data_IF_388008279286
#
_entry.id   IF_388008279286
#
_cell.length_a   1.000
_cell.length_b   1.000
_cell.length_c   1.000
_cell.angle_alpha   90.00
_cell.angle_beta   90.00
_cell.angle_gamma   90.00
#
_symmetry.space_group_name_H-M   'P 1'
#
loop_
_entity.id
_entity.type
_entity.pdbx_description
1 polymer ?
#
# COMPACT_ATOMS: atom_id res chain seq x y z
N UNK A 1 61.29 62.19 31.89
CA UNK A 1 61.83 63.01 31.21
C UNK A 1 61.42 62.67 29.85
N UNK A 2 60.68 63.67 29.01
CA UNK A 2 61.09 64.85 28.19
C UNK A 2 62.30 64.16 27.17
N UNK A 3 61.73 64.43 25.77
CA UNK A 3 61.13 65.17 24.97
C UNK A 3 60.92 64.61 23.79
N UNK A 4 59.90 64.56 22.71
CA UNK A 4 59.49 66.09 21.63
C UNK A 4 60.05 66.46 20.66
N UNK A 5 59.75 66.23 19.61
CA UNK A 5 59.64 66.87 18.55
C UNK A 5 59.44 66.38 17.21
N UNK A 6 58.44 66.67 16.71
CA UNK A 6 57.52 67.44 15.64
C UNK A 6 58.48 67.49 14.03
N UNK A 7 57.58 67.55 13.30
CA UNK A 7 57.58 68.30 12.17
C UNK A 7 55.59 68.63 12.23
N UNK A 8 55.54 69.64 12.24
CA UNK A 8 53.83 70.05 11.45
C UNK A 8 53.59 70.38 10.13
N UNK A 9 52.68 70.31 9.54
CA UNK A 9 52.37 71.12 8.49
C UNK A 9 51.01 71.35 8.52
N UNK A 10 50.43 72.65 8.52
CA UNK A 10 49.05 73.19 8.99
C UNK A 10 48.43 74.31 7.85
N UNK A 11 47.26 74.47 7.72
CA UNK A 11 46.23 75.08 6.78
C UNK A 11 46.14 74.30 5.66
N UNK A 12 44.76 74.61 5.10
CA UNK A 12 43.53 75.79 5.42
C UNK A 12 42.17 74.61 5.38
N UNK A 13 41.87 75.25 6.11
CA UNK A 13 40.17 75.28 6.15
C UNK A 13 39.39 76.31 5.55
N UNK A 14 37.88 76.30 4.87
CA UNK A 14 36.95 76.18 5.35
C UNK A 14 35.95 75.98 4.09
N UNK A 15 34.96 75.13 3.40
CA UNK A 15 33.36 75.52 3.86
C UNK A 15 32.92 75.00 2.55
N UNK A 16 32.17 73.81 2.90
CA UNK A 16 31.00 73.70 3.63
C UNK A 16 30.41 71.61 3.18
N UNK A 17 29.60 71.52 4.18
CA UNK A 17 28.80 71.69 5.67
C UNK A 17 28.83 70.63 6.55
N UNK A 18 28.48 71.08 7.54
CA UNK A 18 28.30 69.83 8.99
C UNK A 18 26.96 69.17 8.38
N UNK A 19 26.52 67.79 8.69
CA UNK A 19 27.08 67.34 10.09
C UNK A 19 26.48 65.89 10.38
N UNK A 20 27.48 65.84 11.81
CA UNK A 20 27.33 64.23 12.17
C UNK A 20 26.70 62.87 11.73
N UNK A 21 27.76 62.06 11.66
CA UNK A 21 27.24 60.69 12.58
C UNK A 21 25.97 59.92 13.05
N UNK A 22 25.09 59.50 12.12
CA UNK A 22 23.90 58.75 13.00
C UNK A 22 24.31 57.13 11.78
N UNK A 23 24.66 56.36 12.63
CA UNK A 23 23.77 54.83 12.61
C UNK A 23 23.45 55.09 11.74
N UNK A 24 23.37 54.06 10.07
CA UNK A 24 22.90 53.36 9.38
C UNK A 24 23.47 52.05 9.34
N UNK A 25 22.62 51.43 10.63
CA UNK A 25 22.81 49.56 10.50
C UNK A 25 21.77 49.86 9.21
N UNK A 26 22.05 49.99 7.94
CA UNK A 26 21.03 48.87 6.50
C UNK A 26 20.93 47.67 7.79
N UNK A 27 19.60 47.42 7.71
CA UNK A 27 18.82 46.40 7.66
C UNK A 27 19.42 45.99 6.63
N UNK A 28 19.97 44.63 7.44
CA UNK A 28 19.81 43.29 6.40
C UNK A 28 18.57 42.81 6.49
N UNK A 29 17.46 43.23 5.51
CA UNK A 29 16.32 42.86 5.02
C UNK A 29 16.65 41.30 4.62
N UNK A 30 16.90 40.27 5.14
CA UNK A 30 16.71 39.22 4.80
C UNK A 30 15.85 38.13 5.31
N UNK A 31 14.39 38.60 5.56
CA UNK A 31 13.61 37.77 5.91
C UNK A 31 13.28 36.81 3.96
N UNK A 32 13.92 35.92 4.15
CA UNK A 32 13.94 34.34 2.99
C UNK A 32 12.86 33.95 3.42
N UNK A 33 11.84 34.18 3.05
CA UNK A 33 10.54 33.64 2.83
C UNK A 33 10.92 31.85 3.18
N UNK A 34 10.27 31.33 4.16
CA UNK A 34 10.40 29.53 4.54
C UNK A 34 10.23 29.14 3.51
N UNK A 35 10.20 27.79 2.95
CA UNK A 35 9.80 27.26 1.55
C UNK A 35 8.26 27.43 1.70
N UNK A 36 7.53 26.83 3.57
CA UNK A 36 6.47 26.55 3.29
C UNK A 36 5.51 28.16 2.75
N UNK A 37 6.67 29.43 3.14
CA UNK A 37 5.59 30.44 3.33
C UNK A 37 5.53 30.43 1.65
N UNK A 38 6.47 30.01 0.50
CA UNK A 38 6.74 30.28 -0.79
C UNK A 38 5.55 29.43 -1.38
N UNK A 39 5.35 28.56 -0.71
CA UNK A 39 4.08 27.36 -1.30
C UNK A 39 2.69 27.47 -0.23
N UNK A 40 2.19 28.13 -0.03
CA UNK A 40 0.61 27.88 0.71
C UNK A 40 -0.30 27.22 0.50
N UNK A 41 0.03 26.59 -0.43
CA UNK A 41 -0.95 25.62 -1.05
C UNK A 41 -0.55 23.94 -0.79
N UNK A 42 0.38 23.94 -0.24
CA UNK A 42 0.99 22.78 0.03
C UNK A 42 0.58 22.58 2.08
N UNK A 43 0.45 20.92 2.21
CA UNK A 43 0.44 20.85 3.70
C UNK A 43 1.75 20.58 4.02
N UNK A 44 2.39 20.76 4.94
CA UNK A 44 3.87 20.40 5.69
C UNK A 44 3.64 19.34 6.38
N UNK A 45 4.45 18.03 6.69
CA UNK A 45 4.84 16.84 7.12
C UNK A 45 6.37 17.10 7.73
N UNK A 46 6.38 17.63 8.40
CA UNK A 46 7.90 17.62 8.83
C UNK A 46 8.93 19.46 8.09
N UNK A 47 9.75 18.41 7.94
CA UNK A 47 10.62 19.78 7.19
C UNK A 47 10.87 19.61 5.44
N UNK A 48 10.97 18.40 5.34
CA UNK A 48 10.95 18.19 3.44
C UNK A 48 10.26 17.42 2.89
N UNK A 49 8.79 17.07 3.66
CA UNK A 49 7.42 16.37 3.26
C UNK A 49 6.46 17.37 3.12
N UNK A 50 5.61 16.85 2.31
CA UNK A 50 4.59 17.79 2.41
C UNK A 50 3.48 16.56 1.25
N UNK A 51 2.49 17.04 0.89
CA UNK A 51 1.20 17.16 0.50
C UNK A 51 -0.02 18.01 -0.48
N UNK A 52 -0.36 17.77 -1.57
CA UNK A 52 -1.13 18.74 -1.88
C UNK A 52 -2.46 18.02 -2.48
N UNK A 53 -3.61 18.54 -2.56
CA UNK A 53 -4.92 18.33 -2.62
C UNK A 53 -4.54 18.63 -4.58
N UNK A 54 -5.00 17.49 -5.18
CA UNK A 54 -5.10 17.19 -6.56
C UNK A 54 -6.85 17.07 -6.84
N UNK A 55 -6.90 17.23 -8.27
CA UNK A 55 -8.34 16.58 -8.42
C UNK A 55 -8.12 15.57 -9.10
N UNK A 56 -9.07 14.56 -9.12
CA UNK A 56 -9.51 13.56 -9.96
C UNK A 56 -9.43 14.05 -11.16
N UNK A 57 -8.69 12.51 -11.70
CA UNK A 57 -8.35 12.51 -12.91
C UNK A 57 -9.65 11.98 -13.64
N UNK A 58 -10.24 12.76 -14.57
CA UNK A 58 -11.40 12.69 -15.08
C UNK A 58 -11.52 12.95 -16.71
N UNK A 59 -10.47 12.92 -17.41
CA UNK A 59 -9.80 12.96 -18.70
C UNK A 59 -9.20 12.19 -19.52
N UNK A 60 -8.74 11.22 -18.24
CA UNK A 60 -7.64 9.79 -18.69
C UNK A 60 -9.01 8.78 -18.56
N UNK A 61 -9.15 7.40 -19.30
CA UNK A 61 -9.93 6.86 -19.20
C UNK A 61 -8.86 5.41 -18.94
N UNK A 62 -8.51 5.41 -17.72
CA UNK A 62 -8.40 4.01 -17.61
C UNK A 62 -9.08 2.69 -17.35
N UNK A 63 -10.41 2.81 -17.38
CA UNK A 63 -11.56 2.09 -17.18
C UNK A 63 -12.54 2.04 -18.78
N UNK A 64 -11.90 0.56 -18.83
CA UNK A 64 -12.72 0.57 -20.47
C UNK A 64 -14.15 0.53 -20.63
N UNK A 65 -14.72 0.53 -19.73
CA UNK A 65 -16.04 0.03 -19.37
C UNK A 65 -17.12 1.78 -19.17
N UNK A 66 -17.58 1.79 -20.65
CA UNK A 66 -17.83 3.44 -20.84
C UNK A 66 -19.49 3.37 -19.73
N UNK A 67 -19.89 2.66 -18.94
CA UNK A 67 -21.26 2.68 -18.09
C UNK A 67 -20.70 2.99 -16.91
N UNK A 68 -19.60 3.23 -16.65
CA UNK A 68 -18.71 3.48 -15.73
C UNK A 68 -18.44 5.09 -15.27
N UNK A 69 -18.68 6.18 -14.95
CA UNK A 69 -18.78 7.45 -14.77
C UNK A 69 -17.72 8.02 -13.72
N UNK A 70 -16.85 8.90 -14.72
CA UNK A 70 -15.69 9.32 -13.71
C UNK A 70 -16.23 10.88 -13.02
N UNK A 71 -16.25 10.07 -11.40
CA UNK A 71 -16.42 11.36 -10.87
C UNK A 71 -14.97 12.16 -10.43
N UNK A 72 -15.54 13.67 -10.19
CA UNK A 72 -14.97 14.68 -9.33
C UNK A 72 -14.74 14.27 -8.15
N UNK A 73 -13.55 14.80 -7.19
CA UNK A 73 -13.23 15.09 -6.37
C UNK A 73 -11.79 15.35 -5.97
N UNK A 74 -11.37 15.89 -4.68
CA UNK A 74 -10.09 16.14 -4.23
C UNK A 74 -9.41 14.87 -3.61
N UNK A 75 -8.34 14.62 -4.29
CA UNK A 75 -7.02 13.18 -3.26
C UNK A 75 -6.04 14.25 -2.76
N UNK A 76 -4.90 13.51 -2.25
CA UNK A 76 -3.81 14.09 -1.50
C UNK A 76 -3.02 13.30 -2.93
N UNK A 77 -1.98 14.16 -2.99
CA UNK A 77 -0.38 13.37 -3.49
C UNK A 77 0.27 13.98 -2.84
N UNK A 78 1.15 12.42 -2.60
CA UNK A 78 2.53 12.70 -1.38
C UNK A 78 3.62 13.00 -2.02
N UNK A 79 4.33 13.91 -1.69
CA UNK A 79 5.55 14.22 -1.80
C UNK A 79 6.70 14.08 0.04
N UNK A 80 7.53 12.60 -0.24
CA UNK A 80 7.94 12.25 0.70
C UNK A 80 8.98 11.93 0.90
N UNK A 81 10.15 13.06 1.11
CA UNK A 81 11.86 13.05 0.83
C UNK A 81 12.42 12.85 1.86
N UNK A 82 11.78 12.33 3.18
CA UNK A 82 12.37 11.82 4.34
C UNK A 82 11.37 10.79 5.42
N UNK A 83 11.46 9.86 5.21
CA UNK A 83 10.34 8.60 5.98
C UNK A 83 10.12 9.05 7.37
N UNK A 84 11.62 9.40 7.78
CA UNK A 84 11.62 9.41 9.56
C UNK A 84 10.55 10.30 9.75
N UNK A 85 10.51 11.36 9.27
CA UNK A 85 9.86 12.64 9.59
C UNK A 85 8.19 12.54 9.49
N UNK A 86 7.95 11.17 8.73
CA UNK A 86 6.62 11.03 8.32
C UNK A 86 5.82 9.78 9.38
N UNK A 87 4.42 10.32 9.81
CA UNK A 87 3.74 9.78 10.68
C UNK A 87 3.49 8.14 10.07
N UNK A 88 4.57 7.42 11.35
CA UNK A 88 4.24 5.59 11.38
C UNK A 88 2.67 5.60 11.74
N UNK A 89 2.57 4.39 11.18
CA UNK A 89 1.00 3.44 11.33
C UNK A 89 1.12 3.03 13.22
N UNK A 90 0.18 3.70 13.54
CA UNK A 90 -0.33 3.63 15.11
C UNK A 90 -1.15 2.68 15.46
N UNK A 91 -1.32 1.26 15.70
CA UNK A 91 -2.32 0.61 15.70
C UNK A 91 -3.55 0.74 16.94
N UNK A 92 -3.40 2.29 17.52
CA UNK A 92 -4.01 2.36 18.62
C UNK A 92 -4.67 3.86 18.02
N UNK A 93 -4.51 4.68 17.19
CA UNK A 93 -5.16 5.57 16.78
C UNK A 93 -6.16 4.66 15.47
N UNK A 94 -7.50 4.89 16.52
CA UNK A 94 -8.75 4.67 15.79
C UNK A 94 -9.23 5.28 14.55
N UNK A 95 -8.53 6.39 14.41
CA UNK A 95 -9.05 7.59 13.21
C UNK A 95 -8.12 6.73 12.04
N UNK A 96 -7.06 6.01 12.15
CA UNK A 96 -6.53 5.59 11.03
C UNK A 96 -7.38 4.51 10.70
N UNK A 97 -8.29 3.86 11.62
CA UNK A 97 -9.07 2.40 10.74
C UNK A 97 -10.25 3.08 10.65
N UNK A 98 -10.94 4.17 10.47
CA UNK A 98 -12.21 4.18 9.98
C UNK A 98 -12.51 3.71 8.53
N UNK A 99 -11.80 3.66 7.94
CA UNK A 99 -11.88 3.07 6.35
C UNK A 99 -11.07 1.60 6.08
N UNK A 100 -11.26 1.24 5.46
CA UNK A 100 -10.69 0.22 4.73
C UNK A 100 -9.32 0.87 3.99
N UNK A 101 -8.15 -0.04 4.11
CA UNK A 101 -6.87 0.63 3.82
C UNK A 101 -6.31 0.15 3.15
N UNK A 102 -5.45 0.25 2.02
CA UNK A 102 -4.72 -0.22 0.82
C UNK A 102 -3.19 -0.50 1.74
N UNK A 103 -2.60 -1.36 1.48
CA UNK A 103 -1.15 -1.54 1.87
C UNK A 103 -0.28 -1.96 0.41
N UNK A 104 1.16 -1.49 0.35
CA UNK A 104 1.90 -1.61 -0.76
C UNK A 104 3.34 -1.48 -0.34
N UNK A 105 4.28 -1.93 -0.85
CA UNK A 105 5.58 -1.30 -0.64
C UNK A 105 6.11 -0.21 -2.19
N UNK A 106 6.78 0.41 -1.40
CA UNK A 106 7.34 1.41 -2.10
C UNK A 106 8.43 2.26 -1.01
N UNK A 107 9.44 2.84 -2.38
CA UNK A 107 10.87 3.40 -1.69
C UNK A 107 10.61 4.81 -2.11
N UNK A 108 10.69 5.71 -1.54
CA UNK A 108 10.11 7.12 -1.65
C UNK A 108 11.71 7.94 -1.88
N UNK A 109 12.68 7.13 -1.68
CA UNK A 109 13.94 7.67 -1.97
C UNK A 109 14.35 7.64 -3.44
N UNK A 110 13.88 7.02 -4.54
CA UNK A 110 14.33 6.86 -5.71
C UNK A 110 15.50 6.67 -5.75
N UNK A 111 16.45 5.63 -4.63
CA UNK A 111 17.73 5.17 -4.44
C UNK A 111 18.50 4.12 -4.48
N UNK A 112 17.58 3.15 -4.19
CA UNK A 112 18.00 1.56 -4.22
C UNK A 112 16.21 1.17 -3.85
N UNK A 113 16.00 0.01 -4.96
CA UNK A 113 15.24 -0.87 -4.55
C UNK A 113 15.12 -1.94 -3.81
N UNK A 114 16.31 -2.20 -2.96
CA UNK A 114 16.78 -2.42 -1.56
C UNK A 114 16.22 -2.16 -0.35
N UNK A 115 16.14 -0.99 -0.71
CA UNK A 115 15.34 -0.21 0.30
C UNK A 115 13.77 0.35 0.55
N UNK A 116 13.28 -0.97 -0.26
CA UNK A 116 11.06 -0.75 -0.16
C UNK A 116 11.14 -0.67 1.39
N UNK A 117 9.78 0.40 1.34
CA UNK A 117 9.21 0.28 2.55
C UNK A 117 7.67 -0.13 2.56
N UNK A 118 7.14 -0.49 3.67
CA UNK A 118 5.91 -0.77 3.10
C UNK A 118 4.95 0.15 4.11
N UNK A 119 3.91 0.52 3.30
CA UNK A 119 3.34 1.76 3.56
C UNK A 119 1.47 1.39 3.42
N UNK A 120 0.84 2.04 3.66
CA UNK A 120 -0.11 2.11 3.84
C UNK A 120 -1.63 3.47 3.80
N UNK A 121 -2.13 3.35 3.49
CA UNK A 121 -3.41 4.44 3.32
C UNK A 121 -4.61 4.31 3.16
N UNK A 122 -5.45 5.01 3.52
CA UNK A 122 -6.91 4.74 3.20
C UNK A 122 -7.80 5.02 2.02
N UNK A 123 -8.66 4.14 1.45
CA UNK A 123 -8.92 3.96 0.06
C UNK A 123 -9.41 5.04 -0.46
N UNK A 124 -9.64 5.78 0.13
CA UNK A 124 -9.74 7.45 -0.40
C UNK A 124 -8.72 8.19 -0.54
N UNK A 125 -7.63 7.83 -0.29
CA UNK A 125 -6.21 8.11 -0.57
C UNK A 125 -5.50 9.23 0.38
N UNK A 126 -6.57 9.37 1.83
CA UNK A 126 -5.81 9.83 2.70
C UNK A 126 -5.22 9.14 3.76
N UNK A 127 -4.81 9.95 4.61
CA UNK A 127 -3.96 9.56 5.85
C UNK A 127 -3.05 8.64 5.42
N UNK A 128 -1.79 8.27 4.38
CA UNK A 128 -0.31 8.11 4.20
C UNK A 128 -0.06 8.02 5.67
N UNK A 129 0.66 6.32 5.74
CA UNK A 129 1.54 6.39 7.00
C UNK A 129 2.60 5.31 6.60
N UNK A 130 3.72 5.05 7.30
CA UNK A 130 4.87 4.64 7.12
C UNK A 130 4.23 2.86 7.88
N UNK A 131 4.32 2.32 7.48
CA UNK A 131 3.79 0.60 8.05
C UNK A 131 5.63 0.10 8.77
N UNK A 132 6.45 -0.25 7.87
CA UNK A 132 7.56 -1.29 8.01
C UNK A 132 8.43 -0.09 7.24
N UNK A 133 9.88 0.31 8.33
CA UNK A 133 10.16 1.44 7.68
C UNK A 133 11.93 0.74 7.02
N UNK A 134 11.50 -0.10 7.01
CA UNK A 134 13.08 -0.80 6.49
C UNK A 134 13.04 -2.62 6.03
N UNK A 135 12.57 -3.07 4.99
CA UNK A 135 12.33 -4.19 4.70
C UNK A 135 13.76 -4.66 4.52
N UNK A 136 14.66 -3.77 4.06
CA UNK A 136 16.07 -4.81 3.49
C UNK A 136 15.90 -5.87 2.49
N UNK A 137 14.58 -5.90 1.26
CA UNK A 137 14.92 -6.76 0.14
C UNK A 137 14.73 -6.77 -1.23
N UNK A 138 15.23 -6.99 -1.79
CA UNK A 138 14.26 -6.88 -3.24
C UNK A 138 13.43 -7.33 -3.67
N UNK A 139 12.41 -6.63 -3.75
CA UNK A 139 11.27 -6.78 -4.13
C UNK A 139 10.59 -7.11 -3.37
N UNK A 140 9.36 -7.06 -3.45
CA UNK A 140 8.05 -7.56 -2.60
C UNK A 140 7.12 -8.07 -3.72
N UNK A 141 6.52 -9.44 -3.18
CA UNK A 141 5.49 -9.66 -3.78
C UNK A 141 3.96 -10.03 -3.60
N UNK A 142 4.08 -10.24 -2.19
CA UNK A 142 2.47 -10.31 -1.64
C UNK A 142 3.09 -9.86 0.20
N UNK A 143 1.99 -9.14 0.27
CA UNK A 143 1.83 -8.25 1.53
C UNK A 143 0.18 -9.06 2.40
N UNK A 144 0.24 -9.30 3.72
CA UNK A 144 -0.81 -9.80 4.11
C UNK A 144 -0.41 -8.98 5.88
N UNK A 145 -2.07 -7.94 5.67
CA UNK A 145 -2.33 -7.54 7.43
C UNK A 145 -2.52 -8.82 8.28
N UNK A 146 -2.38 -8.84 9.31
CA UNK A 146 -3.35 -9.58 10.67
C UNK A 146 -4.61 -9.34 10.73
N UNK A 147 -5.50 -9.85 11.34
CA UNK A 147 -7.20 -9.14 11.23
C UNK A 147 -7.21 -8.71 12.63
N UNK A 148 -5.99 -8.35 13.87
CA UNK A 148 -5.82 -7.50 14.50
C UNK A 148 -5.29 -6.65 14.38
N UNK A 149 -4.65 -6.17 13.08
CA UNK A 149 -4.03 -4.96 12.33
C UNK A 149 -2.63 -5.02 12.80
N UNK A 150 -2.15 -5.83 14.29
CA UNK A 150 -0.29 -5.90 15.30
C UNK A 150 0.30 -6.05 13.90
N UNK A 151 0.18 -7.42 13.31
CA UNK A 151 1.40 -8.09 12.60
C UNK A 151 1.23 -7.55 11.16
N UNK A 152 2.33 -7.49 9.97
CA UNK A 152 2.67 -7.29 9.13
C UNK A 152 3.25 -8.53 8.50
N UNK A 153 2.58 -9.06 7.57
CA UNK A 153 3.56 -9.98 7.16
C UNK A 153 3.94 -10.10 5.46
N UNK A 154 5.01 -10.29 4.67
CA UNK A 154 5.24 -10.36 3.46
C UNK A 154 6.10 -11.08 2.65
N UNK A 155 6.19 -11.37 1.75
CA UNK A 155 7.36 -12.50 0.62
C UNK A 155 7.90 -11.40 -0.20
N UNK A 156 9.88 -11.47 0.08
CA UNK A 156 10.45 -10.81 -0.80
C UNK A 156 9.99 -11.87 -2.19
N UNK A 157 11.13 -10.79 -3.09
CA UNK A 157 11.25 -12.03 -4.63
C UNK A 157 11.74 -13.04 -4.57
N UNK A 158 12.86 -13.56 -3.01
CA UNK A 158 13.76 -14.35 -3.05
C UNK A 158 12.76 -15.24 -2.22
N UNK A 159 11.67 -15.34 -2.43
CA UNK A 159 10.84 -16.80 -1.46
C UNK A 159 11.21 -16.15 -0.02
N UNK A 160 11.65 -15.60 1.02
CA UNK A 160 12.05 -15.17 1.86
C UNK A 160 10.72 -14.69 2.51
N UNK A 161 10.55 -14.40 3.47
CA UNK A 161 9.08 -14.49 4.42
C UNK A 161 9.28 -13.78 5.07
N UNK A 162 8.78 -12.51 5.60
CA UNK A 162 8.81 -12.11 6.99
C UNK A 162 7.64 -11.78 7.68
N UNK A 163 7.51 -11.65 9.12
CA UNK A 163 6.67 -10.93 9.74
C UNK A 163 7.08 -9.63 10.79
N UNK A 164 6.35 -8.49 10.54
CA UNK A 164 6.52 -7.17 11.62
C UNK A 164 5.41 -7.42 12.72
N UNK A 165 6.14 -7.20 13.55
CA UNK A 165 5.35 -6.35 15.03
C UNK A 165 4.64 -5.16 14.92
N UNK A 166 3.88 -4.42 15.18
CA UNK A 166 4.10 -3.16 14.97
C UNK A 166 4.17 -2.61 16.19
N UNK A 167 3.62 -3.24 17.22
CA UNK A 167 3.43 -3.14 18.67
C UNK A 167 4.62 -3.08 19.42
N UNK A 168 6.01 -4.02 18.43
CA UNK A 168 7.31 -4.12 18.87
C UNK A 168 8.60 -3.53 18.51
N UNK A 169 8.24 -3.13 17.16
CA UNK A 169 9.08 -2.96 15.96
C UNK A 169 9.96 -4.34 15.80
N UNK A 170 9.40 -5.39 16.20
CA UNK A 170 10.70 -6.55 15.68
C UNK A 170 9.96 -7.30 14.42
N UNK A 171 10.96 -7.67 13.82
CA UNK A 171 11.05 -8.23 12.52
C UNK A 171 11.25 -9.75 12.83
N UNK A 172 10.79 -10.74 12.15
CA UNK A 172 10.99 -11.93 12.55
C UNK A 172 10.78 -12.54 10.59
N UNK A 173 11.74 -13.28 10.58
CA UNK A 173 12.01 -13.84 9.18
C UNK A 173 11.41 -15.68 9.79
N UNK A 174 10.53 -16.05 8.71
CA UNK A 174 10.02 -17.15 9.12
C UNK A 174 10.11 -18.19 7.80
N UNK A 175 10.27 -19.01 7.34
CA UNK A 175 10.56 -20.44 6.54
C UNK A 175 10.63 -19.89 5.11
N UNK A 176 11.12 -19.57 4.19
CA UNK A 176 10.80 -19.28 3.05
C UNK A 176 10.83 -20.38 2.08
N UNK A 177 11.24 -20.14 0.35
CA UNK A 177 10.88 -21.47 -0.32
C UNK A 177 9.43 -21.80 -0.66
N UNK A 178 9.10 -22.02 -1.54
CA UNK A 178 7.68 -22.73 -2.62
C UNK A 178 7.24 -21.31 -3.59
N UNK A 179 6.29 -21.16 -3.86
CA UNK A 179 5.51 -20.79 -4.58
C UNK A 179 5.03 -19.60 -3.40
N UNK A 180 4.37 -18.10 -4.04
CA UNK A 180 3.99 -17.51 -3.11
C UNK A 180 2.38 -17.45 -2.69
N UNK A 181 2.42 -17.65 -1.17
CA UNK A 181 1.47 -17.92 -0.56
C UNK A 181 1.53 -17.92 1.33
N UNK A 182 0.50 -16.90 1.26
CA UNK A 182 0.53 -16.53 2.81
C UNK A 182 -1.16 -16.33 3.09
N UNK A 183 -1.48 -16.65 4.34
CA UNK A 183 -2.91 -16.21 4.81
C UNK A 183 -2.83 -16.38 7.29
N UNK A 184 -3.19 -15.20 7.15
CA UNK A 184 -3.63 -15.42 8.54
C UNK A 184 -4.27 -15.99 9.35
N UNK A 185 -4.51 -16.59 10.46
CA UNK A 185 -6.01 -16.69 11.03
C UNK A 185 -6.52 -15.74 11.75
N UNK A 186 -7.88 -15.86 11.65
CA UNK A 186 -9.30 -14.80 12.01
C UNK A 186 -8.57 -14.52 13.52
N UNK A 187 -8.00 -15.18 14.21
CA UNK A 187 -7.53 -14.47 15.70
C UNK A 187 -6.11 -13.96 15.56
N UNK A 188 -5.50 -14.08 14.31
CA UNK A 188 -4.22 -13.24 14.45
C UNK A 188 -3.06 -13.99 15.03
N UNK A 189 -3.59 -15.38 15.43
CA UNK A 189 -2.17 -16.16 16.37
C UNK A 189 -1.42 -16.78 15.11
N UNK A 190 -1.89 -17.16 14.23
CA UNK A 190 -0.98 -18.12 13.20
C UNK A 190 -1.01 -17.26 11.57
N UNK A 191 0.18 -17.34 11.12
CA UNK A 191 0.25 -17.64 9.84
C UNK A 191 0.63 -18.41 9.34
N UNK A 192 -0.24 -19.00 8.43
CA UNK A 192 0.22 -20.25 7.42
C UNK A 192 0.58 -19.95 5.85
N UNK A 193 1.62 -20.41 5.81
CA UNK A 193 2.32 -19.82 4.57
C UNK A 193 2.78 -21.59 3.67
N UNK A 194 3.14 -21.32 2.58
CA UNK A 194 3.80 -22.18 1.83
C UNK A 194 5.44 -22.25 1.70
N UNK A 195 5.77 -23.34 2.08
CA UNK A 195 7.13 -23.51 1.45
C UNK A 195 7.55 -24.76 0.78
N UNK A 196 8.90 -24.91 0.97
CA UNK A 196 9.58 -25.77 0.09
C UNK A 196 10.14 -27.10 0.52
N UNK A 197 9.65 -27.90 0.74
CA UNK A 197 10.49 -29.49 1.02
C UNK A 197 12.22 -29.19 1.40
N UNK A 198 13.08 -29.39 1.69
CA UNK A 198 14.20 -28.70 1.98
C UNK A 198 15.07 -28.49 3.66
N UNK A 199 16.50 -28.93 3.46
CA UNK A 199 17.29 -28.96 4.03
C UNK A 199 16.93 -29.01 6.04
N UNK A 200 16.15 -28.27 6.42
CA UNK A 200 15.94 -28.46 7.70
C UNK A 200 13.91 -28.59 8.15
N UNK A 201 13.31 -29.02 6.94
CA UNK A 201 11.99 -29.03 7.32
C UNK A 201 11.07 -29.57 6.12
N UNK A 202 10.69 -30.31 6.04
CA UNK A 202 10.27 -31.21 4.66
C UNK A 202 8.45 -31.46 4.74
N UNK A 203 8.12 -30.26 4.14
CA UNK A 203 6.51 -29.67 4.12
C UNK A 203 6.13 -28.87 2.90
N UNK A 204 5.65 -29.29 2.54
CA UNK A 204 5.38 -28.15 1.26
C UNK A 204 4.32 -26.59 2.25
N UNK A 205 3.98 -26.67 3.12
CA UNK A 205 3.24 -26.17 4.26
C UNK A 205 3.04 -25.71 5.25
N UNK A 206 3.56 -24.73 6.34
CA UNK A 206 3.48 -24.59 7.49
C UNK A 206 2.72 -23.09 7.66
N UNK A 207 2.62 -23.31 9.72
CA UNK A 207 2.23 -22.02 10.20
C UNK A 207 3.13 -21.64 11.21
N UNK A 208 3.08 -20.36 11.44
CA UNK A 208 3.81 -19.75 12.32
C UNK A 208 3.15 -19.93 13.62
N UNK A 209 3.49 -19.55 14.49
CA UNK A 209 2.64 -19.09 16.17
C UNK A 209 3.27 -17.77 16.19
N UNK A 210 2.45 -16.63 16.21
CA UNK A 210 3.12 -15.56 16.68
C UNK A 210 3.26 -14.94 18.57
N UNK A 211 2.75 -15.92 19.27
CA UNK A 211 3.06 -16.21 20.48
C UNK A 211 4.52 -17.07 21.53
N UNK A 212 4.75 -18.23 20.47
CA UNK A 212 5.94 -18.78 20.74
C UNK A 212 7.05 -18.55 20.00
N UNK A 213 6.74 -18.01 18.60
CA UNK A 213 7.37 -18.12 17.48
C UNK A 213 7.86 -19.19 16.48
N UNK A 214 7.08 -20.68 17.06
CA UNK A 214 7.25 -21.84 16.85
C UNK A 214 6.70 -22.16 15.24
N UNK A 215 7.45 -22.80 14.55
CA UNK A 215 7.04 -23.28 13.01
C UNK A 215 6.59 -24.89 13.39
N UNK A 216 4.99 -25.01 12.36
CA UNK A 216 4.73 -26.55 12.64
C UNK A 216 4.41 -26.48 10.99
N UNK A 217 4.19 -28.05 10.56
CA UNK A 217 3.53 -28.53 9.55
C UNK A 217 2.23 -28.71 9.85
N UNK A 218 1.58 -28.12 8.49
CA UNK A 218 0.17 -27.73 8.23
C UNK A 218 -0.15 -29.22 6.73
N UNK A 219 -1.32 -29.96 6.72
CA UNK A 219 -1.70 -30.48 6.10
C UNK A 219 -2.32 -30.19 4.56
N UNK A 220 -2.71 -28.97 4.55
CA UNK A 220 -3.22 -28.19 3.29
C UNK A 220 -2.75 -26.47 2.75
N UNK A 221 -2.70 -26.69 1.87
CA UNK A 221 -2.35 -25.75 0.64
C UNK A 221 -2.51 -24.30 1.01
N UNK A 222 -1.57 -23.35 1.21
CA UNK A 222 -2.25 -21.74 1.00
C UNK A 222 -1.42 -21.16 -0.35
N UNK A 223 -2.02 -20.33 -1.28
CA UNK A 223 -1.50 -19.70 -2.19
C UNK A 223 -1.86 -18.53 -1.90
N UNK A 224 -1.42 -17.48 -3.13
CA UNK A 224 -1.26 -16.34 -3.16
C UNK A 224 -2.49 -15.11 -2.44
N UNK A 225 -3.84 -15.86 -3.05
CA UNK A 225 -4.93 -15.51 -3.12
C UNK A 225 -5.57 -16.15 -2.17
N UNK A 226 -5.52 -16.71 -1.08
CA UNK A 226 -6.44 -17.35 0.46
C UNK A 226 -6.40 -16.30 1.33
N UNK A 227 -8.03 -17.09 1.62
CA UNK A 227 -8.83 -16.83 2.74
C UNK A 227 -9.15 -17.89 3.62
N UNK A 228 -8.55 -17.89 4.82
CA UNK A 228 -9.16 -18.46 6.27
C UNK A 228 -10.36 -18.14 6.88
N UNK A 229 -11.31 -18.78 6.80
CA UNK A 229 -12.60 -18.41 7.60
C UNK A 229 -13.26 -19.70 8.00
N UNK A 230 -13.61 -19.37 9.39
CA UNK A 230 -14.62 -20.59 10.11
C UNK A 230 -14.14 -21.94 9.43
N UNK A 231 -12.41 -22.24 9.83
CA UNK A 231 -12.01 -23.59 9.51
C UNK A 231 -12.12 -23.62 8.11
N UNK A 232 -12.47 -22.87 7.14
CA UNK A 232 -12.41 -23.13 5.72
C UNK A 232 -11.34 -22.55 4.90
N UNK A 233 -10.65 -22.96 3.93
CA UNK A 233 -9.77 -22.33 3.23
C UNK A 233 -10.19 -22.20 1.86
N UNK A 234 -10.12 -20.92 1.21
CA UNK A 234 -10.50 -20.79 0.05
C UNK A 234 -9.53 -20.21 -0.47
N UNK A 235 -8.99 -20.80 -1.79
CA UNK A 235 -7.89 -20.23 -2.54
C UNK A 235 -8.24 -20.01 -3.95
N UNK A 236 -8.01 -18.64 -4.62
CA UNK A 236 -8.15 -18.56 -5.91
C UNK A 236 -6.50 -18.86 -6.79
N UNK A 237 -6.55 -20.36 -7.71
CA UNK A 237 -5.78 -21.02 -8.63
C UNK A 237 -5.96 -19.97 -10.06
N UNK A 238 -4.80 -21.06 -10.77
CA UNK A 238 -5.27 -20.58 -12.20
C UNK A 238 -6.46 -20.91 -13.11
N UNK A 239 -6.78 -21.89 -12.23
CA UNK A 239 -7.90 -22.85 -12.77
C UNK A 239 -9.47 -22.31 -12.05
N UNK A 240 -9.72 -21.94 -11.14
CA UNK A 240 -10.64 -21.61 -10.58
C UNK A 240 -10.48 -21.53 -9.05
N UNK A 241 -11.60 -21.30 -8.24
CA UNK A 241 -11.53 -21.13 -6.61
C UNK A 241 -11.52 -22.76 -6.21
N UNK A 242 -10.69 -23.11 -5.48
CA UNK A 242 -10.88 -23.76 -4.55
C UNK A 242 -10.83 -24.09 -3.21
N UNK A 243 -12.50 -24.56 -2.26
CA UNK A 243 -12.97 -24.66 -1.39
C UNK A 243 -12.14 -25.85 -0.34
N UNK A 244 -11.63 -25.64 0.77
CA UNK A 244 -11.19 -26.91 1.83
C UNK A 244 -12.06 -26.82 3.25
N UNK A 245 -12.89 -27.87 3.64
CA UNK A 245 -13.00 -27.60 4.93
C UNK A 245 -11.79 -28.35 5.89
N UNK A 246 -11.37 -27.54 6.91
CA UNK A 246 -9.98 -28.09 7.36
C UNK A 246 -10.60 -29.50 8.79
N UNK A 247 -12.02 -29.06 8.83
CA UNK A 247 -12.17 -30.03 9.92
C UNK A 247 -12.66 -31.26 9.42
N UNK A 248 -13.06 -31.45 7.76
CA UNK A 248 -13.80 -32.86 7.63
C UNK A 248 -12.53 -32.95 6.19
N UNK A 249 -12.06 -32.24 5.58
CA UNK A 249 -11.76 -32.41 4.05
C UNK A 249 -12.02 -32.14 2.71
N UNK A 250 -13.48 -31.87 3.25
CA UNK A 250 -13.98 -31.77 1.87
C UNK A 250 -13.94 -30.45 1.09
N UNK A 251 -13.81 -31.51 -0.29
CA UNK A 251 -13.16 -29.98 -1.12
C UNK A 251 -14.15 -29.85 -2.73
N UNK A 252 -14.17 -28.36 -2.60
CA UNK A 252 -14.94 -27.96 -4.00
C UNK A 252 -13.92 -27.04 -4.71
N UNK A 253 -14.13 -27.03 -5.98
CA UNK A 253 -13.91 -27.06 -6.87
C UNK A 253 -14.85 -25.69 -8.27
N UNK A 254 -14.35 -24.32 -8.06
CA UNK A 254 -15.44 -23.93 -8.94
C UNK A 254 -14.57 -23.39 -9.89
N UNK A 255 -14.72 -24.13 -10.95
CA UNK A 255 -13.56 -24.10 -12.29
C UNK A 255 -14.42 -22.92 -13.41
N UNK A 256 -13.63 -22.24 -14.01
CA UNK A 256 -13.41 -21.23 -15.41
C UNK A 256 -14.35 -21.64 -16.25
N UNK A 257 -14.23 -23.16 -16.25
CA UNK A 257 -14.69 -23.74 -17.40
C UNK A 257 -15.95 -25.14 -16.86
N UNK A 258 -16.94 -24.62 -16.43
CA UNK A 258 -17.57 -25.86 -15.34
C UNK A 258 -17.82 -27.06 -16.25
N UNK A 259 -17.88 -26.82 -17.58
CA UNK A 259 -18.66 -27.97 -17.97
C UNK A 259 -17.41 -28.90 -19.02
N UNK A 260 -15.63 -28.44 -18.65
CA UNK A 260 -14.87 -28.98 -19.15
C UNK A 260 -13.35 -28.89 -18.88
N UNK A 261 -12.63 -28.85 -19.42
CA UNK A 261 -10.70 -29.07 -18.57
C UNK A 261 -10.75 -27.26 -18.88
N UNK A 262 -10.29 -27.05 -18.26
CA UNK A 262 -9.33 -25.81 -18.93
C UNK A 262 -7.94 -26.51 -19.09
N UNK A 263 -7.67 -25.61 -20.37
CA UNK A 263 -6.22 -25.49 -20.92
C UNK A 263 -5.22 -24.68 -20.24
N UNK A 264 -4.09 -24.60 -20.02
CA UNK A 264 -3.00 -23.60 -19.79
C UNK A 264 -2.72 -22.28 -20.60
N UNK A 265 -3.53 -22.37 -20.98
CA UNK A 265 -3.51 -21.40 -22.25
C UNK A 265 -4.82 -20.20 -21.87
N UNK A 266 -5.80 -20.74 -20.76
CA UNK A 266 -6.89 -20.28 -20.06
C UNK A 266 -6.50 -19.92 -18.81
N UNK A 267 -5.28 -20.47 -18.37
CA UNK A 267 -5.37 -19.92 -17.02
C UNK A 267 -5.21 -18.26 -16.61
N UNK A 268 -5.87 -18.06 -15.46
CA UNK A 268 -5.86 -16.99 -14.87
C UNK A 268 -4.71 -16.41 -14.28
N UNK A 269 -4.17 -14.89 -15.27
CA UNK A 269 -2.81 -14.25 -14.80
C UNK A 269 -2.57 -13.13 -13.60
N UNK A 270 -3.88 -13.04 -13.63
CA UNK A 270 -4.38 -11.19 -12.91
C UNK A 270 -5.61 -12.25 -12.17
N UNK A 271 -5.40 -11.91 -10.50
CA UNK A 271 -6.07 -12.82 -9.03
C UNK A 271 -6.71 -11.99 -8.33
N UNK A 272 -7.47 -12.17 -7.74
CA UNK A 272 -8.28 -11.05 -6.72
C UNK A 272 -9.03 -11.83 -5.72
N UNK A 273 -9.11 -11.51 -4.65
CA UNK A 273 -10.52 -12.10 -3.90
C UNK A 273 -10.92 -10.93 -2.43
N UNK A 274 -12.48 -10.82 -2.14
CA UNK A 274 -12.81 -10.60 -1.57
C UNK A 274 -12.44 -10.17 -0.04
N UNK A 275 -12.86 -9.67 1.29
CA UNK A 275 -11.55 -9.95 2.40
C UNK A 275 -12.87 -10.98 2.96
N UNK A 276 -13.74 -11.31 2.79
CA UNK A 276 -14.55 -12.40 3.17
C UNK A 276 -14.17 -13.83 2.60
N UNK A 277 -13.69 -13.80 1.38
CA UNK A 277 -13.64 -14.94 0.60
C UNK A 277 -14.91 -15.37 -0.34
N UNK A 278 -15.82 -14.21 -0.42
CA UNK A 278 -17.04 -14.60 -0.73
C UNK A 278 -17.11 -14.37 -2.45
N UNK A 279 -16.68 -13.91 -2.61
CA UNK A 279 -16.71 -13.21 -4.17
C UNK A 279 -14.50 -13.52 -4.77
N UNK A 280 -14.72 -13.77 -5.85
CA UNK A 280 -13.33 -13.65 -6.59
C UNK A 280 -13.56 -13.10 -7.98
N UNK A 281 -12.27 -13.03 -8.26
CA UNK A 281 -12.10 -12.23 -9.69
C UNK A 281 -10.53 -12.61 -10.49
N UNK A 282 -10.62 -12.98 -11.77
CA UNK A 282 -9.85 -13.49 -12.09
C UNK A 282 -9.49 -13.15 -13.86
N UNK A 283 -8.43 -12.89 -14.27
CA UNK A 283 -8.26 -12.62 -15.75
C UNK A 283 -7.37 -13.78 -16.72
N UNK A 284 -7.72 -13.75 -18.05
CA UNK A 284 -6.46 -14.77 -18.33
C UNK A 284 -6.19 -13.60 -19.93
N UNK A 285 -5.98 -14.08 -20.92
CA UNK A 285 -5.60 -13.17 -21.93
C UNK A 285 -7.00 -12.54 -22.78
N UNK A 286 -7.88 -13.49 -22.78
CA UNK A 286 -9.05 -13.35 -23.26
C UNK A 286 -10.01 -13.10 -22.72
N UNK A 287 -10.25 -13.68 -21.63
CA UNK A 287 -11.72 -13.29 -20.95
C UNK A 287 -10.97 -12.59 -19.46
N UNK A 288 -12.16 -12.64 -18.68
CA UNK A 288 -12.54 -11.87 -17.62
C UNK A 288 -13.63 -12.98 -16.41
N UNK A 289 -13.32 -13.17 -15.41
CA UNK A 289 -14.43 -14.03 -14.40
C UNK A 289 -14.73 -13.77 -12.74
N UNK A 290 -15.76 -13.57 -12.15
CA UNK A 290 -16.13 -13.17 -11.29
C UNK A 290 -16.73 -14.40 -10.69
N UNK A 291 -16.64 -14.52 -9.83
CA UNK A 291 -17.16 -15.68 -8.93
C UNK A 291 -17.62 -15.28 -8.12
N UNK A 292 -19.05 -16.33 -7.85
CA UNK A 292 -19.88 -16.22 -6.41
C UNK A 292 -19.51 -17.48 -5.39
N UNK A 293 -19.00 -17.72 -4.95
CA UNK A 293 -18.24 -18.11 -3.97
C UNK A 293 -19.57 -19.69 -2.91
N UNK A 294 -20.08 -18.39 -2.84
CA UNK A 294 -21.16 -19.14 -1.78
C UNK A 294 -22.66 -19.82 -2.96
N UNK A 295 -23.15 -18.85 -4.14
CA UNK A 295 -23.50 -19.13 -4.75
C UNK A 295 -23.04 -20.42 -6.14
N UNK A 296 -21.58 -20.16 -5.39
CA UNK A 296 -21.13 -21.62 -6.82
C UNK A 296 -20.76 -21.39 -8.44
N UNK A 297 -21.08 -20.06 -8.37
CA UNK A 297 -21.10 -19.84 -9.93
C UNK A 297 -19.99 -18.52 -10.56
N UNK A 298 -19.98 -18.93 -11.32
CA UNK A 298 -18.60 -18.08 -12.49
C UNK A 298 -19.59 -17.02 -13.74
N UNK A 299 -19.13 -16.49 -13.28
CA UNK A 299 -19.78 -15.36 -14.52
C UNK A 299 -18.52 -14.78 -15.42
N UNK A 300 -18.62 -15.30 -16.58
CA UNK A 300 -17.44 -14.67 -17.98
C UNK A 300 -17.79 -13.69 -18.59
N UNK A 301 -17.41 -12.62 -18.65
CA UNK A 301 -16.97 -11.63 -19.34
C UNK A 301 -16.22 -11.53 -20.28
N UNK A 302 -16.24 -10.76 -21.12
CA UNK A 302 -15.29 -10.69 -22.48
C UNK A 302 -14.47 -9.31 -21.58
N UNK A 303 -13.27 -9.33 -22.42
CA UNK A 303 -12.42 -8.25 -22.28
C UNK A 303 -12.61 -6.50 -21.59
N UNK A 304 -13.35 -6.45 -22.24
CA UNK A 304 -14.07 -4.60 -22.51
C UNK A 304 -15.20 -4.46 -21.73
N UNK A 305 -15.72 -5.25 -20.82
CA UNK A 305 -16.78 -5.28 -20.05
C UNK A 305 -16.98 -5.38 -18.67
N UNK A 306 -15.75 -5.26 -18.27
CA UNK A 306 -15.31 -5.39 -16.48
C UNK A 306 -13.85 -4.82 -16.82
N UNK A 307 -13.44 -3.65 -15.89
CA UNK A 307 -12.24 -3.31 -15.52
C UNK A 307 -11.40 -4.17 -14.35
N UNK A 308 -10.54 -4.47 -14.39
CA UNK A 308 -9.26 -5.47 -14.07
C UNK A 308 -9.07 -4.98 -12.26
N UNK A 309 -9.64 -6.13 -11.32
CA UNK A 309 -9.93 -6.08 -9.92
C UNK A 309 -8.63 -6.49 -9.64
N UNK A 310 -7.89 -5.81 -9.32
CA UNK A 310 -6.63 -6.52 -8.60
C UNK A 310 -6.90 -6.84 -7.08
N UNK A 311 -7.96 -5.52 -6.86
CA UNK A 311 -7.79 -5.26 -5.41
C UNK A 311 -9.79 -5.39 -5.39
N UNK A 312 -10.52 -6.67 -4.34
CA UNK A 312 -11.64 -6.41 -4.06
C UNK A 312 -11.82 -5.64 -2.93
N UNK A 313 -13.29 -5.05 -2.70
CA UNK A 313 -13.89 -4.79 -1.09
C UNK A 313 -14.96 -6.16 -0.71
N UNK A 314 -15.04 -5.52 0.40
CA UNK A 314 -16.87 -6.77 0.72
C UNK A 314 -17.40 -6.44 -0.49
N UNK A 315 -18.02 -8.00 -0.41
CA UNK A 315 -18.96 -8.09 -1.57
C UNK A 315 -18.92 -7.84 -3.03
N UNK A 316 -17.73 -7.63 -3.36
CA UNK A 316 -17.13 -7.12 -4.67
C UNK A 316 -17.65 -6.00 -4.78
N UNK A 317 -17.96 -5.44 -4.32
CA UNK A 317 -18.79 -3.92 -4.28
C UNK A 317 -17.83 -2.55 -4.80
N UNK A 318 -16.71 -2.17 -3.99
CA UNK A 318 -15.60 -2.20 -4.88
C UNK A 318 -14.40 -2.44 -4.96
N UNK A 319 -14.02 -2.25 -6.28
CA UNK A 319 -12.52 -2.82 -6.44
C UNK A 319 -11.55 -1.43 -7.00
N UNK A 320 -10.58 -2.03 -7.01
CA UNK A 320 -8.95 -1.17 -7.67
C UNK A 320 -7.86 -1.97 -8.17
N UNK A 321 -7.61 -1.05 -9.17
CA UNK A 321 -6.51 -1.61 -9.60
C UNK A 321 -5.08 -2.11 -8.64
N UNK A 322 -4.25 -3.07 -8.73
CA UNK A 322 -2.93 -3.00 -7.88
C UNK A 322 -1.86 -2.38 -7.89
N UNK A 323 -2.40 -0.92 -8.28
CA UNK A 323 -0.65 0.10 -8.80
C UNK A 323 -1.37 1.46 -8.05
N UNK A 324 -0.56 1.43 -6.86
CA UNK A 324 -0.88 2.52 -6.02
C UNK A 324 -0.42 4.16 -6.65
N UNK A 325 0.55 3.98 -8.01
CA UNK A 325 1.35 5.17 -8.36
C UNK A 325 -0.08 5.87 -9.40
N UNK A 326 -0.93 4.88 -9.60
CA UNK A 326 -2.29 5.30 -10.37
C UNK A 326 -3.29 4.78 -9.99
N UNK A 327 -4.22 5.23 -8.55
CA UNK A 327 -5.56 4.56 -8.10
C UNK A 327 -6.54 4.99 -9.01
N UNK A 328 -7.02 3.95 -9.20
CA UNK A 328 -8.62 3.71 -9.33
C UNK A 328 -9.68 2.95 -8.48
N UNK A 329 -10.42 3.54 -8.26
CA UNK A 329 -11.26 3.13 -7.32
C UNK A 329 -12.67 3.10 -7.90
N UNK A 330 -13.60 1.61 -8.18
CA UNK A 330 -14.79 1.46 -8.45
C UNK A 330 -15.65 0.45 -8.05
N UNK A 331 -16.59 1.69 -7.58
CA UNK A 331 -17.84 1.55 -7.07
C UNK A 331 -18.86 1.01 -8.08
N UNK A 332 -18.66 -0.16 -7.99
CA UNK A 332 -19.72 -1.55 -9.01
C UNK A 332 -21.13 -1.61 -8.61
N UNK A 333 -21.50 -0.88 -7.74
CA UNK A 333 -22.78 -1.23 -7.55
C UNK A 333 -23.90 0.45 -8.11
N UNK A 334 -22.58 1.74 -7.90
CA UNK A 334 -23.10 3.12 -8.56
C UNK A 334 -22.42 3.16 -9.66
N UNK A 335 -21.38 2.25 -10.18
CA UNK A 335 -21.06 2.46 -11.83
C UNK A 335 -20.63 3.99 -11.80
N UNK A 336 -19.54 4.17 -10.63
CA UNK A 336 -18.97 4.94 -10.27
C UNK A 336 -16.95 5.08 -10.53
N UNK A 337 -16.17 5.56 -10.58
CA UNK A 337 -14.90 6.04 -10.30
C UNK A 337 -14.20 6.73 -9.96
N UNK A 338 -13.12 7.37 -9.41
CA UNK A 338 -12.66 8.11 -8.65
C UNK A 338 -11.12 7.44 -9.53
N UNK A 339 -10.21 8.68 -9.85
CA UNK A 339 -8.77 8.52 -10.16
C UNK A 339 -7.78 9.21 -9.98
N UNK A 340 -6.59 9.26 -9.29
CA UNK A 340 -5.63 10.39 -8.54
C UNK A 340 -4.21 9.66 -8.88
N UNK A 341 -3.27 10.74 -8.66
CA UNK A 341 -1.93 9.91 -8.26
C UNK A 341 -1.54 10.47 -7.28
N UNK A 342 -1.51 9.09 -6.12
CA UNK A 342 -1.24 8.79 -4.62
C UNK A 342 0.13 9.64 -4.54
N UNK A 343 1.14 8.96 -5.62
CA UNK A 343 2.33 9.61 -4.86
C UNK A 343 3.65 10.16 -5.75
N UNK A 344 3.82 11.31 -5.60
CA UNK A 344 5.02 12.52 -6.13
C UNK A 344 6.26 12.41 -6.39
N UNK A 345 6.39 11.41 -5.63
CA UNK A 345 8.30 10.74 -5.16
C UNK A 345 8.40 9.60 -5.69
N UNK A 346 8.97 8.91 -5.77
CA UNK A 346 10.14 7.58 -5.43
C UNK A 346 9.60 6.53 -6.54
N UNK A 347 10.27 5.44 -6.68
CA UNK A 347 9.84 4.37 -7.42
C UNK A 347 9.31 3.58 -6.76
N UNK A 348 7.88 2.41 -7.40
CA UNK A 348 7.08 1.47 -6.72
C UNK A 348 7.88 0.57 -7.22
N UNK A 349 8.07 -0.57 -5.93
CA UNK A 349 8.73 -1.51 -6.19
C UNK A 349 8.27 -2.48 -6.92
N UNK A 350 9.18 -2.73 -7.93
CA UNK A 350 8.77 -4.03 -9.34
C UNK A 350 7.97 -5.12 -8.48
N UNK A 351 6.78 -5.35 -8.59
CA UNK A 351 5.85 -6.36 -8.54
C UNK A 351 5.50 -6.29 -6.74
N UNK A 352 5.44 -5.14 -6.59
CA UNK A 352 4.72 -4.62 -5.18
C UNK A 352 2.87 -4.77 -5.57
N UNK A 353 2.60 -5.73 -5.18
CA UNK A 353 1.36 -5.81 -5.38
C UNK A 353 0.41 -5.41 -3.91
N UNK A 354 -0.40 -4.23 -4.46
CA UNK A 354 -0.81 -4.12 -3.16
C UNK A 354 -2.27 -5.00 -2.53
N UNK A 355 -2.58 -4.34 -1.74
CA UNK A 355 -3.61 -5.33 -0.83
C UNK A 355 -4.19 -4.44 -0.01
N UNK A 356 -5.22 -5.16 0.31
CA UNK A 356 -6.60 -4.78 1.55
C UNK A 356 -6.89 -5.03 2.57
N UNK A 357 -6.13 -4.35 3.66
CA UNK A 357 -6.82 -5.02 4.90
C UNK A 357 -7.88 -3.81 5.81
N UNK A 358 -8.15 -4.59 6.56
CA UNK A 358 -9.58 -3.81 6.88
C UNK A 358 -10.55 -3.56 6.67
N UNK A 359 -10.85 -4.54 5.34
CA UNK A 359 -11.73 -3.88 4.40
C UNK A 359 -13.23 -4.41 4.89
N UNK A 360 -13.63 -4.78 6.06
CA UNK A 360 -14.79 -4.71 6.52
C UNK A 360 -15.49 -3.44 7.23
N UNK A 361 -14.90 -2.77 7.65
CA UNK A 361 -15.21 -1.32 8.49
C UNK A 361 -16.11 -0.54 7.39
N UNK A 362 -16.53 0.64 8.06
CA UNK A 362 -17.02 1.36 7.62
C UNK A 362 -18.65 0.62 6.46
N UNK A 363 -19.03 -0.67 7.23
CA UNK A 363 -19.15 -1.17 6.10
C UNK A 363 -19.24 -1.74 4.92
N UNK A 364 -17.91 -1.84 4.79
CA UNK A 364 -16.99 -2.47 3.47
C UNK A 364 -16.97 -1.43 2.47
N UNK A 365 -17.39 0.21 2.88
CA UNK A 365 -17.56 1.07 2.08
C UNK A 365 -15.97 1.94 1.57
N UNK A 366 -15.86 2.52 0.75
CA UNK A 366 -14.37 2.56 0.68
C UNK A 366 -14.01 4.70 0.69
N UNK A 367 -15.07 5.37 0.92
CA UNK A 367 -15.50 6.53 1.05
C UNK A 367 -16.31 6.68 2.23
N UNK A 368 -16.03 7.75 3.46
CA UNK A 368 -17.28 8.20 3.93
C UNK A 368 -18.30 8.91 3.29
N UNK A 369 -19.61 8.38 3.42
CA UNK A 369 -20.70 9.13 3.02
C UNK A 369 -20.63 10.65 2.97
N UNK A 370 -20.67 11.24 2.40
CA UNK A 370 -20.91 13.05 3.03
C UNK A 370 -22.07 13.25 3.90
N UNK A 371 -21.72 13.11 5.12
CA UNK A 371 -22.35 13.74 5.99
C UNK A 371 -23.44 15.11 5.14
#
# INVERSE_FOLDING_TARGET
>A
MKKTLLITLLGLAIIGCNDQSQQSASPISSSAQTEQEKHPDRVYVGEQNYYVMESAVTNENWVSDDEIQPMPGQFPKYYVFNSDEWPKEDINDASSYDLPRFQFAWDNDDDDRVKLKIWSMKTDGTDLRLVVPDTKVDGIVLIRRSPNLRYVAWIDRGTGKYVYDLQTGVKTRVMGGGSPGMVWSEDSRYLYFHTMPGQNFDVDNARWNSETGEIEAIDFGVGPYAVLKNKTITNLSYTGVFKRDLTNNALKHISINPTGKVQQREWLKFRGMSPTGRYAWGQNNQNRFIFDIENETVKKYEKTEYVGSGILGKDARFSAHDRVSRMTVVDRETHRRWQWYALGTGEIGVNSNMSLYNGLVNDGLWFKESE
#
